data_IF_684575823088
#
_entry.id   IF_684575823088
#
_cell.length_a   1.000
_cell.length_b   1.000
_cell.length_c   1.000
_cell.angle_alpha   90.00
_cell.angle_beta   90.00
_cell.angle_gamma   90.00
#
_symmetry.space_group_name_H-M   'P 1'
#
loop_
_entity.id
_entity.type
_entity.pdbx_description
1 polymer ?
#
# COMPACT_ATOMS: atom_id res chain seq x y z
N UNK A 1 8.74 -15.02 -15.96
CA UNK A 1 9.07 -14.25 -15.13
C UNK A 1 9.02 -14.39 -13.61
N UNK A 2 9.71 -14.03 -12.64
CA UNK A 2 9.07 -13.56 -11.44
C UNK A 2 8.58 -12.38 -11.16
N UNK A 3 7.97 -12.41 -9.87
CA UNK A 3 7.51 -10.88 -9.89
C UNK A 3 8.20 -10.47 -8.30
N UNK A 4 8.95 -9.56 -8.04
CA UNK A 4 9.48 -9.29 -6.69
C UNK A 4 8.75 -8.78 -5.92
N UNK A 5 8.49 -8.68 -5.09
CA UNK A 5 8.17 -7.62 -3.57
C UNK A 5 9.56 -7.34 -2.83
N UNK A 6 9.06 -6.24 -2.74
CA UNK A 6 9.93 -5.72 -2.01
C UNK A 6 9.53 -4.50 -0.75
N UNK A 7 9.57 -5.01 0.48
CA UNK A 7 9.09 -4.32 1.70
C UNK A 7 10.07 -2.66 1.75
N UNK A 8 9.51 -1.50 1.49
CA UNK A 8 9.83 -0.49 1.56
C UNK A 8 10.16 0.31 2.83
N UNK A 9 8.68 0.18 3.61
CA UNK A 9 7.98 0.50 4.71
C UNK A 9 7.19 -0.23 5.49
N UNK A 10 6.96 -0.88 6.65
CA UNK A 10 6.05 -1.63 7.16
C UNK A 10 5.34 -0.83 8.75
N UNK A 11 5.91 -0.17 9.03
CA UNK A 11 5.01 0.17 10.10
C UNK A 11 4.22 0.60 10.19
N UNK A 12 2.96 0.30 11.56
CA UNK A 12 1.91 0.82 11.59
C UNK A 12 1.84 2.25 11.38
N UNK A 13 -0.03 2.68 11.88
CA UNK A 13 0.29 4.00 12.35
C UNK A 13 1.09 5.12 12.86
N UNK A 14 2.09 4.35 13.74
CA UNK A 14 3.37 5.61 14.49
C UNK A 14 4.32 4.36 13.84
N UNK A 15 5.39 5.29 13.57
CA UNK A 15 6.52 4.71 12.99
C UNK A 15 7.26 3.63 14.39
N UNK A 16 7.70 2.48 13.72
CA UNK A 16 8.42 1.97 14.36
C UNK A 16 9.88 2.09 13.90
N UNK A 17 11.10 2.32 15.23
CA UNK A 17 12.08 2.92 15.01
C UNK A 17 12.88 2.52 14.13
N UNK A 18 13.58 3.73 13.20
CA UNK A 18 14.27 3.15 11.89
C UNK A 18 13.77 2.76 11.16
N UNK A 19 12.21 2.47 11.15
CA UNK A 19 11.34 2.11 9.89
C UNK A 19 10.49 3.20 9.24
N UNK A 20 9.98 3.21 8.12
CA UNK A 20 9.00 3.90 7.35
C UNK A 20 7.86 2.98 7.21
N UNK A 21 6.52 3.88 7.05
CA UNK A 21 5.27 3.49 7.24
C UNK A 21 4.60 2.32 5.85
N UNK A 22 3.76 1.95 5.07
CA UNK A 22 3.29 1.37 4.14
C UNK A 22 4.09 1.68 3.00
N UNK A 23 4.75 0.92 2.79
CA UNK A 23 5.16 1.00 1.23
C UNK A 23 5.87 -0.15 0.68
N UNK A 24 5.06 -0.76 -0.22
CA UNK A 24 5.32 -2.04 -1.24
C UNK A 24 5.73 -2.20 -2.22
N UNK A 25 6.81 -2.54 -3.01
CA UNK A 25 7.18 -2.02 -4.39
C UNK A 25 7.00 -3.44 -5.09
N UNK A 26 5.96 -3.38 -6.11
CA UNK A 26 6.22 -4.80 -6.75
C UNK A 26 6.78 -4.46 -8.22
N UNK A 27 8.01 -5.31 -8.11
CA UNK A 27 8.73 -5.37 -9.74
C UNK A 27 8.28 -6.33 -10.30
N UNK A 28 8.46 -6.30 -12.25
CA UNK A 28 8.62 -7.15 -13.12
C UNK A 28 9.07 -6.83 -14.34
N UNK A 29 9.89 -7.42 -14.62
CA UNK A 29 11.12 -7.05 -16.09
C UNK A 29 11.15 -5.96 -15.60
N UNK A 30 10.95 -4.41 -16.29
CA UNK A 30 10.86 -2.44 -16.78
C UNK A 30 9.80 -1.98 -16.17
N UNK A 31 9.02 -3.20 -15.16
CA UNK A 31 8.01 -2.56 -14.61
C UNK A 31 8.07 -2.62 -13.06
N UNK A 32 7.65 -1.18 -12.51
CA UNK A 32 7.52 -0.96 -10.70
C UNK A 32 6.32 -0.37 -10.45
N UNK A 33 5.00 -0.95 -9.66
CA UNK A 33 4.42 -1.06 -9.18
C UNK A 33 4.36 -0.64 -7.28
N UNK A 34 4.17 0.87 -6.65
CA UNK A 34 4.17 0.51 -5.66
C UNK A 34 3.11 0.86 -4.64
N UNK A 35 2.59 -0.23 -3.69
CA UNK A 35 1.56 0.16 -3.09
C UNK A 35 1.71 0.74 -1.91
N UNK A 36 0.59 2.17 -1.66
CA UNK A 36 0.84 2.82 -0.56
C UNK A 36 2.08 3.35 -0.47
N UNK A 37 1.74 4.53 -0.03
CA UNK A 37 3.22 5.83 0.27
C UNK A 37 3.62 6.73 1.45
N UNK A 38 3.35 6.07 2.27
CA UNK A 38 3.39 6.13 3.70
C UNK A 38 4.57 6.72 4.33
N UNK A 39 4.70 7.87 5.06
CA UNK A 39 5.99 8.72 5.77
C UNK A 39 7.32 7.99 5.91
N UNK A 40 8.27 8.10 5.27
CA UNK A 40 9.64 7.55 5.08
C UNK A 40 10.00 6.40 3.85
N UNK A 41 9.06 6.37 2.94
CA UNK A 41 9.11 5.49 1.69
C UNK A 41 9.99 6.23 0.82
N UNK A 42 9.42 7.64 0.25
CA UNK A 42 10.42 8.16 -0.51
C UNK A 42 11.50 7.88 -0.83
N UNK A 43 11.99 8.54 0.74
CA UNK A 43 13.45 8.49 0.95
C UNK A 43 14.09 7.09 1.21
N UNK A 44 13.56 6.05 1.11
CA UNK A 44 14.02 4.55 0.76
C UNK A 44 13.46 4.11 -0.71
N UNK A 45 13.16 4.65 -1.49
CA UNK A 45 12.76 3.85 -3.08
C UNK A 45 14.48 4.61 -3.50
N UNK A 46 15.09 3.36 -4.30
CA UNK A 46 15.96 3.40 -4.82
C UNK A 46 15.81 4.16 -5.92
N UNK A 47 16.67 5.67 -6.15
CA UNK A 47 16.41 7.16 -6.93
C UNK A 47 15.36 7.68 -6.13
N UNK A 48 14.96 7.75 -5.22
CA UNK A 48 13.94 8.35 -4.82
C UNK A 48 12.12 8.07 -5.68
N UNK A 49 12.08 7.05 -5.92
CA UNK A 49 11.23 6.81 -6.81
C UNK A 49 11.13 6.99 -8.58
N UNK A 50 12.74 7.24 -8.86
CA UNK A 50 12.69 7.21 -10.27
C UNK A 50 12.02 6.42 -11.01
N UNK A 51 12.52 5.10 -10.69
CA UNK A 51 11.79 3.85 -11.11
C UNK A 51 10.07 3.04 -10.89
N UNK A 52 9.53 3.96 -9.90
CA UNK A 52 7.88 3.63 -10.23
C UNK A 52 7.40 4.38 -11.13
N UNK A 53 6.35 3.48 -11.89
CA UNK A 53 6.02 3.82 -13.01
C UNK A 53 4.55 4.03 -12.54
N UNK A 54 4.19 3.26 -11.52
CA UNK A 54 2.44 3.72 -11.04
C UNK A 54 2.22 3.40 -9.45
N UNK A 55 1.86 4.17 -8.68
CA UNK A 55 1.00 4.05 -7.02
C UNK A 55 -0.34 4.36 -7.07
N UNK A 56 -0.72 3.03 -6.22
CA UNK A 56 -1.79 2.37 -5.83
C UNK A 56 -2.20 2.93 -4.49
N UNK A 57 -2.95 3.65 -4.14
CA UNK A 57 -3.39 4.03 -2.59
C UNK A 57 -4.63 2.80 -2.32
N UNK A 58 -4.33 2.55 -1.26
CA UNK A 58 -5.70 1.80 0.07
C UNK A 58 -6.76 2.28 0.36
N UNK A 59 -6.38 3.56 0.87
CA UNK A 59 -7.34 4.58 1.56
C UNK A 59 -6.60 5.83 1.90
N UNK A 60 -6.57 7.08 2.91
CA UNK A 60 -6.34 7.85 3.09
C UNK A 60 -5.94 8.81 4.93
N UNK A 61 -5.42 6.86 4.92
CA UNK A 61 -4.84 7.53 6.20
C UNK A 61 -3.22 7.96 6.06
N UNK A 62 -2.70 8.89 7.14
CA UNK A 62 -1.46 9.67 6.49
C UNK A 62 -0.55 8.58 6.49
N UNK A 63 -0.47 7.58 6.92
CA UNK A 63 0.76 6.35 7.05
C UNK A 63 0.71 5.07 6.15
N UNK A 64 -0.41 5.83 5.27
CA UNK A 64 -0.52 5.05 3.80
C UNK A 64 -0.39 6.22 2.52
N UNK A 65 -0.36 7.71 2.69
CA UNK A 65 -0.36 7.94 1.82
C UNK A 65 0.49 9.35 1.81
N UNK A 66 0.98 9.73 3.07
CA UNK A 66 1.52 11.01 3.63
C UNK A 66 3.21 11.15 2.36
N UNK A 67 3.59 10.24 2.31
CA UNK A 67 4.71 10.60 1.22
C UNK A 67 4.66 11.26 0.01
N UNK A 68 3.22 10.78 -0.23
CA UNK A 68 2.87 11.71 -1.88
C UNK A 68 3.07 13.17 -1.81
N UNK A 69 3.38 13.76 -0.68
CA UNK A 69 3.38 15.57 -0.13
C UNK A 69 4.70 16.09 -0.60
N UNK A 70 6.07 15.03 -0.09
CA UNK A 70 7.37 15.13 -0.12
C UNK A 70 7.56 14.78 -1.50
N UNK A 71 6.91 13.81 -2.44
CA UNK A 71 6.88 13.16 -3.54
C UNK A 71 6.79 14.44 -4.63
N UNK A 72 5.83 14.97 -4.65
CA UNK A 72 5.10 16.58 -4.91
C UNK A 72 6.44 17.79 -4.80
N UNK A 73 6.54 17.82 -3.81
CA UNK A 73 7.51 18.78 -2.93
C UNK A 73 8.87 18.68 -4.47
N UNK A 74 9.16 17.87 -3.78
CA UNK A 74 10.67 16.91 -4.75
C UNK A 74 10.60 17.25 -6.15
N UNK A 75 8.96 16.79 -6.96
CA UNK A 75 8.87 16.58 -8.38
C UNK A 75 8.83 18.73 -9.16
N UNK A 76 8.02 19.33 -8.05
CA UNK A 76 8.41 20.65 -8.45
C UNK A 76 9.88 21.39 -8.07
N UNK A 77 10.10 20.99 -7.07
CA UNK A 77 11.14 21.78 -7.21
C UNK A 77 12.68 21.20 -6.83
N UNK A 78 12.96 20.05 -7.32
CA UNK A 78 13.99 19.37 -7.47
C UNK A 78 14.46 19.68 -8.83
N UNK A 79 15.82 19.78 -9.31
CA UNK A 79 16.36 19.35 -10.65
C UNK A 79 15.61 18.60 -11.52
N UNK A 80 14.71 18.66 -13.14
CA UNK A 80 14.36 17.21 -13.33
C UNK A 80 14.59 16.23 -13.51
N UNK A 81 14.50 14.91 -13.04
CA UNK A 81 14.92 13.76 -13.37
C UNK A 81 14.01 12.58 -13.89
N UNK A 82 12.78 13.15 -14.17
CA UNK A 82 11.98 12.09 -15.30
C UNK A 82 11.56 12.68 -16.26
N UNK A 83 11.86 11.54 -17.44
CA UNK A 83 10.85 12.06 -18.84
C UNK A 83 9.48 11.89 -18.77
N UNK A 84 8.85 10.56 -17.27
CA UNK A 84 7.60 10.38 -17.74
C UNK A 84 7.05 10.46 -15.93
N UNK A 85 6.04 10.99 -16.11
CA UNK A 85 5.27 11.26 -14.71
C UNK A 85 4.50 9.40 -14.21
N UNK A 86 4.82 9.04 -13.32
CA UNK A 86 3.84 7.81 -12.68
C UNK A 86 2.42 8.01 -12.46
N UNK A 87 1.99 6.74 -12.64
CA UNK A 87 0.69 6.97 -12.28
C UNK A 87 0.15 6.87 -11.27
N UNK A 88 -0.72 7.35 -10.66
CA UNK A 88 -1.11 7.89 -9.37
C UNK A 88 -2.84 7.07 -9.55
N UNK A 89 -3.14 6.20 -9.17
CA UNK A 89 -4.35 5.34 -8.80
C UNK A 89 -4.79 5.70 -7.41
N UNK A 90 -5.89 6.19 -7.33
CA UNK A 90 -6.94 6.95 -5.78
C UNK A 90 -8.07 6.06 -5.59
N UNK A 91 -8.34 5.65 -4.24
CA UNK A 91 -9.88 5.44 -4.10
C UNK A 91 -10.95 6.81 -5.19
N UNK A 92 -12.31 6.56 -4.99
CA UNK A 92 -13.04 7.46 -5.29
C UNK A 92 -13.33 8.19 -4.50
N UNK A 93 -13.11 9.46 -5.06
CA UNK A 93 -12.87 10.87 -4.53
C UNK A 93 -11.68 11.45 -4.30
N UNK A 94 -10.76 10.53 -4.37
CA UNK A 94 -9.13 10.87 -3.95
C UNK A 94 -8.38 11.91 -4.78
N UNK A 95 -9.06 12.39 -5.95
CA UNK A 95 -8.57 13.57 -6.76
C UNK A 95 -8.82 14.66 -5.88
N UNK A 96 -10.60 14.82 -5.56
CA UNK A 96 -10.70 15.78 -4.81
C UNK A 96 -10.13 16.06 -3.41
N UNK A 97 -9.83 14.70 -2.62
CA UNK A 97 -9.20 14.96 -1.28
C UNK A 97 -7.88 15.86 -1.50
N UNK A 98 -6.73 15.11 -2.72
CA UNK A 98 -5.56 15.71 -3.46
C UNK A 98 -5.70 17.28 -3.24
N UNK A 99 -6.97 17.46 -4.01
CA UNK A 99 -6.89 19.02 -4.39
C UNK A 99 -7.27 19.80 -3.18
N UNK A 100 -7.40 19.54 -2.32
CA UNK A 100 -8.18 20.42 -0.77
C UNK A 100 -6.28 20.86 0.25
N UNK A 101 -5.76 19.68 0.01
CA UNK A 101 -4.43 19.79 0.71
C UNK A 101 -3.58 20.95 -0.63
N UNK A 102 -3.58 20.63 -2.29
CA UNK A 102 -2.82 21.60 -2.74
C UNK A 102 -3.42 23.30 -2.44
N UNK A 103 -5.08 22.97 -2.59
CA UNK A 103 -5.68 24.21 -2.02
C UNK A 103 -4.92 24.85 -0.77
N UNK A 104 -5.11 24.29 0.26
CA UNK A 104 -4.22 24.82 1.48
C UNK A 104 -2.82 25.63 1.66
N UNK A 105 -2.02 24.41 0.71
CA UNK A 105 -0.46 25.37 0.56
C UNK A 105 -0.29 26.36 -0.38
N UNK A 106 -1.46 26.66 -1.60
CA UNK A 106 -1.36 28.13 -2.77
C UNK A 106 -0.59 27.08 -3.64
N UNK A 107 -0.67 25.91 -4.04
CA UNK A 107 0.05 25.36 -5.25
C UNK A 107 -1.17 24.33 -5.66
N UNK A 108 -2.13 24.77 -6.43
CA UNK A 108 -3.24 23.88 -6.77
C UNK A 108 -2.66 23.01 -8.18
N UNK A 109 -1.92 23.27 -8.58
CA UNK A 109 -1.18 22.54 -9.68
C UNK A 109 -0.47 21.59 -9.22
N UNK A 110 0.26 21.26 -7.86
CA UNK A 110 1.24 20.26 -7.67
C UNK A 110 1.31 18.81 -8.09
N UNK A 111 0.19 18.17 -8.18
CA UNK A 111 -0.68 16.88 -8.05
C UNK A 111 -0.43 16.61 -9.81
N UNK A 112 -1.00 17.02 -10.87
CA UNK A 112 -0.59 17.50 -12.26
C UNK A 112 0.35 17.26 -12.54
N UNK A 113 1.33 18.32 -12.19
CA UNK A 113 2.61 18.32 -12.42
C UNK A 113 3.89 16.67 -12.24
N UNK A 114 2.89 16.49 -10.86
CA UNK A 114 3.72 15.35 -10.09
C UNK A 114 3.41 13.96 -10.89
N UNK A 115 2.38 13.26 -11.25
CA UNK A 115 1.52 12.56 -11.11
C UNK A 115 0.65 12.79 -12.51
N UNK A 116 0.37 11.21 -13.32
CA UNK A 116 -0.95 11.10 -14.07
C UNK A 116 -2.01 10.89 -12.80
N UNK A 117 -2.97 11.20 -12.99
CA UNK A 117 -3.74 10.99 -11.48
C UNK A 117 -5.05 10.07 -12.28
N UNK A 118 -5.52 9.34 -11.36
CA UNK A 118 -6.80 8.36 -11.67
C UNK A 118 -7.33 7.75 -10.44
N UNK A 119 -8.84 7.47 -10.51
CA UNK A 119 -9.28 7.10 -9.62
C UNK A 119 -9.82 5.53 -9.76
N UNK A 120 -10.01 4.85 -9.36
CA UNK A 120 -9.86 3.14 -9.48
C UNK A 120 -11.86 2.97 -9.26
N UNK A 121 -12.30 2.15 -9.77
CA UNK A 121 -13.29 1.93 -9.77
C UNK A 121 -13.84 0.23 -8.42
N UNK A 122 -14.33 0.57 -7.30
CA UNK A 122 -14.38 -0.76 -6.58
C UNK A 122 -14.72 -2.21 -7.48
N UNK A 123 -14.39 -3.28 -7.26
CA UNK A 123 -14.47 -4.05 -8.12
C UNK A 123 -14.14 -4.44 -9.29
N UNK A 124 -14.21 -3.42 -9.98
CA UNK A 124 -13.43 -3.18 -11.17
C UNK A 124 -11.93 -3.64 -11.41
N UNK A 125 -11.59 -4.11 -12.49
CA UNK A 125 -10.13 -4.45 -12.46
C UNK A 125 -9.59 -3.18 -13.70
N UNK A 126 -8.59 -2.74 -13.15
CA UNK A 126 -7.57 -1.69 -14.04
C UNK A 126 -6.71 -2.30 -14.09
N UNK A 127 -5.24 -1.56 -14.95
CA UNK A 127 -4.08 -1.90 -15.55
C UNK A 127 -3.29 -0.39 -15.07
N UNK A 128 -2.14 -0.70 -13.74
CA UNK A 128 -1.29 0.50 -13.34
C UNK A 128 0.46 -0.37 -13.80
N UNK A 129 0.82 0.73 -14.38
CA UNK A 129 2.39 -0.25 -15.19
C UNK A 129 2.24 -1.52 -15.59
N UNK A 130 0.83 -2.00 -16.46
CA UNK A 130 0.70 -3.35 -16.89
C UNK A 130 0.31 -4.44 -16.02
N UNK A 131 0.29 -4.05 -14.46
CA UNK A 131 -0.44 -5.03 -13.54
C UNK A 131 -2.10 -4.51 -13.60
N UNK A 132 -2.62 -5.79 -13.55
CA UNK A 132 -3.80 -5.95 -13.84
C UNK A 132 -4.37 -5.65 -11.88
N UNK A 133 -4.94 -5.01 -11.77
CA UNK A 133 -5.18 -4.63 -10.10
C UNK A 133 -6.83 -4.79 -10.09
N UNK A 134 -7.56 -5.39 -8.57
CA UNK A 134 -8.63 -5.24 -8.42
C UNK A 134 -9.05 -4.62 -7.23
N UNK A 135 -9.65 -3.70 -6.93
CA UNK A 135 -9.90 -2.92 -5.57
C UNK A 135 -11.18 -3.59 -4.97
N UNK A 136 -10.70 -4.75 -4.33
CA UNK A 136 -11.61 -4.97 -2.95
C UNK A 136 -11.96 -4.57 -1.49
N UNK A 137 -13.25 -3.86 -1.24
CA UNK A 137 -13.31 -2.88 -0.33
C UNK A 137 -13.34 -3.55 0.87
N UNK A 138 -13.06 -2.84 2.17
CA UNK A 138 -12.41 -3.52 3.06
C UNK A 138 -12.92 -2.86 4.31
N UNK A 139 -13.35 -3.30 5.49
CA UNK A 139 -13.68 -2.70 6.49
C UNK A 139 -12.53 -1.93 7.13
N UNK A 140 -12.41 -0.85 7.44
CA UNK A 140 -11.82 0.31 8.39
C UNK A 140 -12.12 1.27 8.74
N UNK A 141 -12.33 1.26 10.53
CA UNK A 141 -13.00 2.59 10.79
C UNK A 141 -14.16 3.10 10.72
N UNK A 142 -14.72 2.61 9.58
CA UNK A 142 -15.88 3.37 8.80
C UNK A 142 -15.64 4.33 7.59
N UNK A 143 -14.36 4.56 7.44
CA UNK A 143 -13.51 5.05 5.84
C UNK A 143 -14.04 3.98 5.44
N UNK A 144 -13.56 4.99 3.77
CA UNK A 144 -13.44 3.95 2.87
C UNK A 144 -11.98 3.50 2.97
N UNK A 145 -11.94 2.13 2.55
CA UNK A 145 -10.30 1.35 2.66
C UNK A 145 -10.53 0.57 1.59
N UNK A 146 -9.53 -0.11 0.84
CA UNK A 146 -9.80 -1.39 0.01
C UNK A 146 -8.24 -1.93 0.11
N UNK A 147 -8.27 -3.29 0.00
CA UNK A 147 -6.90 -4.15 -0.39
C UNK A 147 -7.15 -4.54 -1.46
N UNK A 148 -6.57 -5.01 -2.02
CA UNK A 148 -5.72 -4.66 -3.73
C UNK A 148 -5.16 -6.37 -3.83
N UNK A 149 -5.60 -6.56 -5.32
CA UNK A 149 -5.85 -7.94 -5.64
C UNK A 149 -5.16 -7.87 -7.07
N UNK A 150 -3.69 -8.27 -6.70
CA UNK A 150 -2.53 -7.34 -8.39
C UNK A 150 -2.49 -9.11 -8.85
N UNK A 151 -2.75 -9.00 -10.35
CA UNK A 151 -2.03 -9.84 -11.40
C UNK A 151 -1.03 -9.53 -11.81
N UNK A 152 0.17 -10.13 -12.76
CA UNK A 152 0.89 -10.37 -13.43
C UNK A 152 1.99 -11.46 -13.28
N UNK A 153 1.59 -11.57 -14.74
CA UNK A 153 2.70 -13.10 -15.26
C UNK A 153 2.19 -14.35 -14.99
N UNK A 154 1.10 -14.14 -14.93
CA UNK A 154 0.06 -15.97 -14.57
C UNK A 154 0.05 -15.88 -12.51
N UNK A 155 0.88 -14.71 -11.90
CA UNK A 155 0.65 -14.81 -10.20
C UNK A 155 -0.37 -13.50 -9.80
N UNK A 156 -0.64 -14.33 -8.78
CA UNK A 156 -1.83 -13.21 -8.09
C UNK A 156 -0.95 -13.20 -6.33
N UNK A 157 -0.58 -11.60 -6.24
CA UNK A 157 -0.32 -11.55 -5.24
C UNK A 157 -2.03 -10.59 -4.62
N UNK A 158 -1.51 -10.61 -3.10
CA UNK A 158 -3.26 -9.73 -2.66
C UNK A 158 -2.57 -8.99 -1.08
N UNK A 159 -3.06 -8.12 -1.19
CA UNK A 159 -2.00 -6.96 -0.16
C UNK A 159 -3.87 -6.33 0.44
N UNK A 160 -3.63 -6.68 1.92
CA UNK A 160 -4.79 -6.22 2.76
C UNK A 160 -5.25 -4.97 3.03
N UNK A 161 -4.14 -3.99 2.62
CA UNK A 161 -4.42 -2.59 3.35
C UNK A 161 -4.66 -2.89 4.51
N UNK A 162 -5.59 -1.66 5.58
CA UNK A 162 -5.81 -2.03 6.45
C UNK A 162 -7.04 -2.84 6.74
N UNK A 163 -7.59 -3.34 7.77
CA UNK A 163 -8.53 -4.09 7.42
C UNK A 163 -9.21 -4.36 9.24
N UNK A 164 -10.52 -4.43 9.38
CA UNK A 164 -10.78 -5.35 10.24
C UNK A 164 -11.53 -6.68 9.82
N UNK A 165 -11.64 -8.23 10.87
CA UNK A 165 -12.10 -9.45 9.97
C UNK A 165 -13.16 -9.09 9.27
N UNK A 166 -13.82 -9.56 8.14
CA UNK A 166 -14.32 -9.81 6.92
C UNK A 166 -14.32 -10.87 6.00
N UNK A 167 -15.61 -10.94 5.42
CA UNK A 167 -15.55 -12.46 4.16
C UNK A 167 -14.52 -11.54 2.71
N UNK A 168 -14.56 -10.24 2.73
CA UNK A 168 -14.33 -9.34 1.66
C UNK A 168 -12.86 -10.01 1.57
N UNK A 169 -12.13 -10.01 3.27
CA UNK A 169 -10.56 -10.40 3.31
C UNK A 169 -10.55 -11.76 3.14
N UNK A 170 -10.97 -12.74 3.31
CA UNK A 170 -11.29 -13.91 2.92
C UNK A 170 -11.14 -14.16 1.76
N UNK A 171 -12.02 -13.20 0.70
CA UNK A 171 -12.20 -13.36 -0.67
C UNK A 171 -10.68 -12.62 -1.77
N UNK A 172 -10.24 -11.70 -0.90
CA UNK A 172 -9.09 -10.94 -1.24
C UNK A 172 -7.80 -12.09 -1.65
N UNK A 173 -7.79 -12.99 -0.44
CA UNK A 173 -6.83 -13.82 -0.22
C UNK A 173 -6.81 -15.45 -0.66
N UNK A 174 -8.33 -15.27 -1.60
CA UNK A 174 -8.87 -16.66 -2.53
C UNK A 174 -7.78 -17.34 -3.19
N UNK A 175 -6.72 -18.26 -2.87
CA UNK A 175 -5.87 -18.71 -4.44
C UNK A 175 -4.75 -17.65 -4.81
N UNK A 176 -4.56 -16.73 -3.67
CA UNK A 176 -3.22 -15.47 -3.81
C UNK A 176 -2.45 -16.76 -4.12
N UNK A 177 -0.98 -16.68 -4.91
CA UNK A 177 0.25 -17.12 -4.21
C UNK A 177 1.22 -16.51 -3.27
N UNK A 178 0.88 -15.53 -3.04
CA UNK A 178 1.68 -14.86 -1.63
C UNK A 178 0.34 -13.84 -1.25
N UNK A 179 0.02 -13.89 -0.12
CA UNK A 179 -0.47 -12.77 0.62
C UNK A 179 0.17 -11.76 1.62
N UNK A 180 -0.09 -10.12 1.52
CA UNK A 180 0.53 -9.50 2.51
C UNK A 180 -0.29 -8.84 3.18
N UNK A 181 -0.48 -9.33 4.50
CA UNK A 181 -1.39 -8.70 5.38
C UNK A 181 -1.21 -8.05 6.48
N UNK A 182 -2.03 -7.00 6.88
CA UNK A 182 -1.82 -6.09 8.06
C UNK A 182 -2.07 -7.06 9.81
N UNK A 183 -1.39 -6.88 10.75
CA UNK A 183 -1.35 -7.67 12.15
C UNK A 183 -1.39 -6.64 13.13
N UNK A 184 -2.14 -5.40 13.27
CA UNK A 184 -1.47 -4.37 14.05
C UNK A 184 -1.88 -4.50 15.58
N UNK A 185 -2.92 -5.49 16.06
CA UNK A 185 -3.27 -5.92 17.03
C UNK A 185 -2.59 -6.64 17.47
N UNK A 186 -2.74 -6.84 19.23
CA UNK A 186 -2.34 -7.78 19.93
C UNK A 186 -3.28 -9.06 20.08
N UNK A 187 -4.21 -8.32 19.84
CA UNK A 187 -5.67 -9.04 19.94
C UNK A 187 -6.89 -8.66 19.23
N UNK A 188 -7.64 -9.32 19.07
CA UNK A 188 -8.81 -8.48 17.93
C UNK A 188 -10.14 -7.82 19.04
N UNK A 189 -10.01 -8.46 20.04
CA UNK A 189 -10.70 -7.34 21.51
C UNK A 189 -9.96 -5.83 21.97
N UNK A 190 -8.68 -5.85 21.13
CA UNK A 190 -8.28 -4.20 21.70
C UNK A 190 -8.52 -3.43 20.60
N UNK A 191 -9.38 -3.31 19.79
CA UNK A 191 -9.52 -2.36 18.53
C UNK A 191 -11.32 -1.88 18.93
N UNK A 192 -11.78 -1.67 20.18
CA UNK A 192 -12.87 -0.90 20.38
C UNK A 192 -14.34 -1.76 19.51
N UNK A 193 -15.07 -0.34 19.33
CA UNK A 193 -16.31 -0.85 18.44
C UNK A 193 -16.23 -0.79 17.41
N UNK A 194 -15.73 -0.03 16.84
CA UNK A 194 -15.92 -0.08 14.92
C UNK A 194 -14.21 -0.34 14.70
N UNK A 195 -14.22 -1.25 14.59
CA UNK A 195 -12.74 -2.15 14.22
C UNK A 195 -12.38 -1.49 13.28
N UNK A 196 -11.03 -1.35 12.68
CA UNK A 196 -10.31 -1.29 11.72
C UNK A 196 -8.88 -2.01 11.23
N UNK A 197 -8.59 -2.81 12.42
CA UNK A 197 -7.37 -3.72 12.42
C UNK A 197 -7.71 -5.11 12.73
N UNK A 198 -6.77 -5.76 12.40
CA UNK A 198 -6.19 -7.27 12.74
C UNK A 198 -5.64 -7.74 13.93
N UNK A 199 -5.99 -8.70 14.40
CA UNK A 199 -4.64 -9.61 15.22
C UNK A 199 -3.56 -10.73 14.08
N UNK A 200 -2.41 -10.83 15.00
CA UNK A 200 -1.81 -12.18 14.18
C UNK A 200 -2.91 -13.33 13.45
N UNK A 201 -3.49 -13.53 14.55
CA UNK A 201 -4.64 -15.18 14.34
C UNK A 201 -5.65 -14.77 13.19
N UNK A 202 -6.04 -13.26 13.38
CA UNK A 202 -7.70 -13.19 12.42
C UNK A 202 -6.57 -13.10 11.09
N UNK A 203 -5.58 -12.56 10.79
CA UNK A 203 -5.34 -12.24 9.52
C UNK A 203 -4.61 -13.95 9.26
N UNK A 204 -4.26 -14.75 9.44
CA UNK A 204 -3.83 -15.98 9.60
C UNK A 204 -4.90 -16.75 8.81
N UNK A 205 -6.03 -16.33 10.13
CA UNK A 205 -7.71 -17.03 9.46
C UNK A 205 -8.03 -16.67 8.32
N UNK A 206 -8.03 -15.71 7.75
CA UNK A 206 -8.24 -15.40 6.54
C UNK A 206 -7.37 -15.57 4.94
N UNK A 207 -5.96 -16.01 5.46
CA UNK A 207 -5.22 -16.30 4.61
C UNK A 207 -5.61 -17.74 4.04
N UNK A 208 -5.48 -18.00 2.64
CA UNK A 208 -5.55 -18.89 1.81
C UNK A 208 -4.38 -19.34 1.23
N UNK A 209 -3.08 -19.27 1.68
CA UNK A 209 -1.98 -19.75 1.11
C UNK A 209 -0.50 -19.09 1.89
N UNK A 210 0.97 -18.86 0.85
CA UNK A 210 1.74 -18.13 2.07
C UNK A 210 1.60 -16.67 2.66
N UNK A 211 1.93 -16.63 3.36
CA UNK A 211 1.35 -15.06 3.94
C UNK A 211 2.86 -14.17 4.65
N UNK A 212 2.95 -13.26 4.35
CA UNK A 212 3.46 -12.32 5.66
C UNK A 212 2.84 -10.95 6.02
N UNK A 213 3.33 -11.00 7.21
CA UNK A 213 2.40 -10.41 8.81
C UNK A 213 3.06 -8.85 8.19
N UNK A 214 2.40 -7.85 8.10
CA UNK A 214 2.89 -6.41 8.15
C UNK A 214 2.25 -5.27 9.12
N UNK A 215 2.65 -4.34 8.81
CA UNK A 215 1.83 -3.13 9.53
C UNK A 215 1.46 -3.51 10.74
N UNK A 216 2.73 -4.06 11.75
CA UNK A 216 3.08 -4.44 13.16
C UNK A 216 4.01 -3.47 13.91
N UNK A 217 3.29 -2.98 15.11
CA UNK A 217 4.24 -2.62 16.30
C UNK A 217 5.21 -3.53 16.50
N UNK A 218 6.36 -2.76 16.51
CA UNK A 218 7.58 -3.54 16.75
C UNK A 218 7.64 -4.15 18.62
N UNK A 219 6.89 -3.74 19.08
CA UNK A 219 6.50 -4.28 20.48
C UNK A 219 5.88 -5.37 20.20
N UNK A 220 5.35 -5.98 19.30
CA UNK A 220 4.20 -6.91 19.29
C UNK A 220 5.23 -8.16 18.94
N UNK A 221 5.24 -9.17 20.17
CA UNK A 221 6.11 -10.29 19.71
C UNK A 221 5.73 -10.95 17.97
N UNK A 222 6.40 -11.32 17.54
CA UNK A 222 6.53 -11.97 16.23
C UNK A 222 5.85 -13.06 16.31
N UNK A 223 4.66 -14.06 15.82
CA UNK A 223 3.74 -15.00 16.17
C UNK A 223 5.05 -16.16 15.80
N UNK A 224 5.27 -17.68 16.18
CA UNK A 224 6.22 -18.16 16.13
C UNK A 224 6.01 -19.21 14.44
N UNK A 225 7.08 -19.15 13.69
CA UNK A 225 7.14 -19.90 12.18
C UNK A 225 6.55 -18.78 11.58
N UNK A 226 5.25 -18.05 11.40
CA UNK A 226 4.98 -16.97 10.76
C UNK A 226 6.46 -15.43 10.38
N UNK A 227 6.42 -15.20 9.09
CA UNK A 227 7.13 -14.67 8.33
C UNK A 227 6.74 -12.87 9.04
N UNK A 228 7.40 -12.07 9.28
CA UNK A 228 6.89 -10.85 9.73
C UNK A 228 7.68 -10.28 8.89
N UNK A 229 7.46 -9.30 8.53
CA UNK A 229 7.77 -7.73 7.50
C UNK A 229 8.68 -6.86 7.82
N UNK A 230 9.37 -6.30 7.24
CA UNK A 230 11.17 -5.72 7.78
C UNK A 230 10.81 -4.63 6.71
N UNK A 231 11.53 -3.60 6.91
CA UNK A 231 12.26 -2.65 5.38
C UNK A 231 13.18 -3.37 5.08
N UNK A 232 13.33 -3.03 3.61
CA UNK A 232 14.29 -3.60 3.09
C UNK A 232 13.99 -5.72 2.70
N UNK A 233 13.17 -5.61 3.40
CA UNK A 233 12.97 -7.66 2.87
C UNK A 233 12.91 -7.65 1.32
N UNK A 234 12.94 -8.31 0.72
CA UNK A 234 12.54 -8.62 -0.68
C UNK A 234 12.21 -10.29 -0.55
N UNK A 235 11.58 -10.53 -1.54
CA UNK A 235 10.10 -12.48 -1.73
C UNK A 235 10.07 -11.72 -3.20
N UNK A 236 10.52 -13.42 -3.77
CA UNK A 236 10.21 -13.65 -4.99
C UNK A 236 8.94 -14.06 -4.98
N UNK A 237 7.65 -13.94 -5.61
CA UNK A 237 6.79 -14.88 -5.89
C UNK A 237 6.47 -15.47 -6.71
#
# INVERSE_FOLDING_TARGET
MSVRLTVIGCSPAWPNPGSAQSGYLLESDSRALLLDCGPGVLGRLPGRGAHVDAIAITHFHLDHCGDLIPWAWFTAYAPPNREKLPELWLPPGGVEELAVFARFWGVPWMWERTFTLHEYEPEKRFKAAGFEIEAIKVPHYGIQAFGFRVRLNGKTFAYSGDSAPAEELVELARGADFFLVEATLASGDKDGALRGHLSADEALAAADGPVLLTHRPAELRAPQGIPVAHDGMVVEI
#
